data_IF_040080684333
#
_entry.id   IF_040080684333
#
_cell.length_a   1.000
_cell.length_b   1.000
_cell.length_c   1.000
_cell.angle_alpha   90.00
_cell.angle_beta   90.00
_cell.angle_gamma   90.00
#
_symmetry.space_group_name_H-M   'P 1'
#
loop_
_entity.id
_entity.type
_entity.pdbx_description
1 polymer ?
#
# COMPACT_ATOMS: atom_id res chain seq x y z
N UNK A 1 17.11 -2.22 -2.48
CA UNK A 1 16.50 -0.87 -3.33
C UNK A 1 15.75 -1.70 -4.00
N UNK A 2 15.15 -1.86 -4.05
CA UNK A 2 14.24 -2.13 -4.94
C UNK A 2 14.11 -1.03 -6.40
N UNK A 3 14.73 -1.74 -7.61
CA UNK A 3 14.44 -1.05 -9.03
C UNK A 3 13.41 -1.49 -9.51
N UNK A 4 13.31 -1.14 -11.31
CA UNK A 4 11.94 -1.24 -12.00
C UNK A 4 11.42 -2.56 -12.16
N UNK A 5 12.62 -3.27 -11.97
CA UNK A 5 12.05 -5.47 -12.26
C UNK A 5 11.16 -5.41 -10.93
N UNK A 6 11.77 -5.22 -9.58
CA UNK A 6 11.48 -5.59 -8.46
C UNK A 6 9.66 -5.08 -8.28
N UNK A 7 9.58 -3.75 -8.52
CA UNK A 7 8.84 -3.28 -8.34
C UNK A 7 7.28 -3.19 -9.40
N UNK A 8 7.72 -3.70 -10.52
CA UNK A 8 6.98 -4.34 -11.67
C UNK A 8 6.35 -6.13 -10.84
N UNK A 9 7.50 -6.26 -10.11
CA UNK A 9 7.18 -7.87 -10.00
C UNK A 9 6.34 -7.52 -8.78
N UNK A 10 6.53 -6.49 -7.64
CA UNK A 10 5.50 -6.15 -6.82
C UNK A 10 3.93 -5.63 -7.38
N UNK A 11 3.94 -4.78 -7.93
CA UNK A 11 2.85 -4.31 -8.99
C UNK A 11 1.89 -5.54 -9.85
N UNK A 12 2.79 -6.27 -10.14
CA UNK A 12 2.24 -7.95 -11.09
C UNK A 12 1.57 -8.90 -9.66
N UNK A 13 2.14 -8.62 -8.48
CA UNK A 13 1.63 -9.47 -7.15
C UNK A 13 0.73 -9.17 -6.60
N UNK A 14 0.49 -7.85 -6.59
CA UNK A 14 -0.75 -7.18 -5.99
C UNK A 14 -2.08 -6.63 -6.32
N UNK A 15 -1.71 -6.56 -7.89
CA UNK A 15 -3.24 -6.01 -8.83
C UNK A 15 -4.26 -6.93 -8.52
N UNK A 16 -3.63 -8.02 -8.89
CA UNK A 16 -5.10 -9.46 -9.19
C UNK A 16 -5.60 -9.43 -7.69
N UNK A 17 -5.53 -9.04 -6.26
CA UNK A 17 -5.77 -8.70 -5.45
C UNK A 17 -6.75 -7.49 -4.96
N UNK A 18 -6.18 -6.24 -5.30
CA UNK A 18 -6.51 -5.51 -5.49
C UNK A 18 -7.80 -4.69 -6.08
N UNK A 19 -7.61 -4.64 -7.43
CA UNK A 19 -8.25 -3.87 -8.74
C UNK A 19 -9.76 -4.68 -8.39
N UNK A 20 -10.34 -4.11 -8.36
CA UNK A 20 -12.18 -4.24 -8.17
C UNK A 20 -11.86 -4.41 -6.59
N UNK A 21 -11.37 -4.31 -5.85
CA UNK A 21 -12.05 -4.30 -4.45
C UNK A 21 -12.02 -3.15 -3.58
N UNK A 22 -13.15 -2.90 -2.95
CA UNK A 22 -12.98 -2.11 -1.69
C UNK A 22 -12.35 -1.92 -0.78
N UNK A 23 -11.38 -1.27 -0.20
CA UNK A 23 -10.79 -0.99 1.10
C UNK A 23 -11.95 -0.57 1.88
N UNK A 24 -11.85 -1.64 3.29
CA UNK A 24 -12.37 -1.76 4.49
C UNK A 24 -11.88 -0.44 5.41
N UNK A 25 -10.91 -0.04 5.55
CA UNK A 25 -10.17 0.54 6.56
C UNK A 25 -8.47 0.66 6.12
N UNK A 26 -8.31 1.42 6.64
CA UNK A 26 -6.82 2.03 6.54
C UNK A 26 -6.84 2.06 7.99
N UNK A 27 -4.80 1.15 7.95
CA UNK A 27 -4.45 1.14 9.59
C UNK A 27 -3.08 1.99 9.26
N UNK A 28 -2.85 3.37 9.85
CA UNK A 28 -1.59 4.00 9.91
C UNK A 28 -0.96 3.68 11.49
N UNK A 29 0.45 3.37 11.28
CA UNK A 29 1.00 2.81 13.15
C UNK A 29 2.35 4.09 13.08
N UNK A 30 2.94 4.20 11.78
CA UNK A 30 3.78 5.47 11.90
C UNK A 30 3.85 6.04 10.67
N UNK A 31 3.27 7.34 10.70
CA UNK A 31 3.47 8.06 9.85
C UNK A 31 4.56 8.92 9.16
N UNK A 32 5.71 8.37 9.53
CA UNK A 32 7.28 9.48 9.79
C UNK A 32 8.07 8.56 8.48
N UNK A 33 7.25 8.53 7.07
CA UNK A 33 8.43 7.75 6.17
C UNK A 33 9.01 8.92 5.29
N UNK A 34 10.03 8.74 4.42
CA UNK A 34 10.19 10.42 3.48
C UNK A 34 9.22 11.13 3.48
N UNK A 35 8.03 10.74 3.23
CA UNK A 35 7.26 11.76 3.38
C UNK A 35 6.14 11.30 4.17
N UNK A 36 6.14 12.44 5.19
CA UNK A 36 4.81 12.05 6.68
C UNK A 36 3.37 11.71 5.51
N UNK A 37 2.67 10.48 5.80
CA UNK A 37 1.45 10.03 5.25
C UNK A 37 0.84 11.02 5.80
N UNK A 38 -0.11 11.38 5.29
CA UNK A 38 -1.36 12.28 5.12
C UNK A 38 -2.47 12.00 6.41
N UNK A 39 -2.84 13.25 7.57
CA UNK A 39 -3.20 12.44 8.91
C UNK A 39 -5.01 11.92 8.11
N UNK A 40 -5.60 12.56 7.07
CA UNK A 40 -6.70 12.01 6.65
C UNK A 40 -6.89 10.49 5.98
N UNK A 41 -6.03 10.04 5.06
CA UNK A 41 -5.77 9.41 4.58
C UNK A 41 -6.19 7.97 4.74
N UNK A 42 -6.82 7.46 5.94
CA UNK A 42 -7.55 6.78 6.46
C UNK A 42 -9.15 7.01 5.76
N UNK A 43 -9.32 7.90 6.44
CA UNK A 43 -10.81 9.21 6.11
C UNK A 43 -11.08 8.82 4.45
N UNK A 44 -10.17 9.24 3.87
CA UNK A 44 -9.90 9.35 2.23
C UNK A 44 -10.27 8.07 1.67
N UNK A 45 -9.47 6.83 1.88
CA UNK A 45 -9.19 5.55 0.99
C UNK A 45 -10.24 4.75 1.56
N UNK A 46 -10.98 4.68 2.73
CA UNK A 46 -11.96 3.74 3.67
C UNK A 46 -13.38 3.88 2.59
N UNK A 47 -13.42 2.72 2.63
CA UNK A 47 -14.83 2.76 1.55
C UNK A 47 -14.84 2.55 0.53
N UNK A 48 -13.41 3.20 -0.46
CA UNK A 48 -13.29 3.58 -1.90
C UNK A 48 -13.07 2.09 -2.86
N UNK A 49 -13.47 2.01 -3.86
CA UNK A 49 -12.75 0.80 -5.22
C UNK A 49 -11.60 1.42 -5.33
N UNK A 50 -10.44 0.19 -5.32
CA UNK A 50 -9.77 0.38 -6.00
C UNK A 50 -9.63 0.06 -7.42
N UNK A 51 -9.38 0.96 -8.36
CA UNK A 51 -9.72 0.48 -9.62
C UNK A 51 -8.78 -0.31 -10.54
N UNK A 52 -7.61 -0.06 -10.58
CA UNK A 52 -6.28 -0.20 -11.36
C UNK A 52 -5.12 -0.11 -10.85
N UNK A 53 -4.10 -0.74 -10.37
CA UNK A 53 -2.63 -1.09 -10.55
C UNK A 53 -1.67 -0.83 -11.07
N UNK A 54 -1.41 0.26 -11.32
CA UNK A 54 0.00 0.63 -12.36
C UNK A 54 1.55 1.34 -11.66
N UNK A 55 2.32 1.30 -12.60
CA UNK A 55 3.78 1.33 -12.09
C UNK A 55 4.35 2.52 -13.06
N UNK A 56 4.47 3.79 -12.60
CA UNK A 56 5.11 4.91 -13.50
C UNK A 56 6.80 4.94 -12.56
N UNK A 57 8.00 4.45 -13.62
CA UNK A 57 9.38 4.38 -12.91
C UNK A 57 9.32 3.66 -11.43
N UNK A 58 9.84 4.16 -10.56
CA UNK A 58 9.93 3.41 -9.13
C UNK A 58 8.43 3.66 -8.27
N UNK A 59 7.64 4.02 -8.43
CA UNK A 59 6.39 4.20 -8.11
C UNK A 59 5.37 3.11 -8.79
N UNK A 60 4.09 3.12 -7.21
CA UNK A 60 3.49 2.33 -7.44
C UNK A 60 2.25 2.95 -7.38
N UNK A 61 1.37 2.92 -8.53
CA UNK A 61 -0.18 3.72 -8.62
C UNK A 61 -1.30 3.28 -8.11
N UNK A 62 -1.66 3.14 -6.96
CA UNK A 62 -2.75 2.29 -6.58
C UNK A 62 -4.33 3.17 -7.04
N UNK A 63 -4.70 3.36 -8.21
CA UNK A 63 -5.92 4.46 -8.65
C UNK A 63 -7.45 3.54 -7.68
N UNK A 64 -7.85 4.87 -6.96
CA UNK A 64 -8.83 4.35 -6.69
C UNK A 64 -9.88 5.34 -6.73
N UNK A 65 -11.45 5.03 -6.83
CA UNK A 65 -12.45 6.26 -7.17
C UNK A 65 -12.10 7.80 -6.81
N UNK A 66 -11.35 8.22 -5.63
CA UNK A 66 -11.63 9.30 -5.06
C UNK A 66 -10.16 10.04 -5.66
N UNK A 67 -9.11 9.05 -6.27
CA UNK A 67 -7.84 9.69 -6.43
C UNK A 67 -6.65 8.33 -6.61
N UNK A 68 -5.60 8.70 -6.58
CA UNK A 68 -4.62 7.99 -6.78
C UNK A 68 -3.17 8.07 -5.46
N UNK A 69 -3.31 6.69 -4.91
CA UNK A 69 -1.94 6.02 -3.56
C UNK A 69 -0.75 6.14 -4.54
N UNK A 70 -0.25 7.23 -4.51
CA UNK A 70 1.73 7.11 -5.04
C UNK A 70 2.12 6.59 -3.83
N UNK A 71 2.57 5.14 -4.06
CA UNK A 71 4.31 4.83 -3.21
C UNK A 71 5.38 4.47 -3.56
N UNK A 72 6.27 4.75 -2.89
CA UNK A 72 7.63 4.16 -3.24
C UNK A 72 7.75 3.42 -2.43
N UNK A 73 8.82 2.56 -2.81
CA UNK A 73 9.21 1.38 -1.40
C UNK A 73 10.69 1.90 -1.39
N UNK A 74 11.62 3.02 -1.50
CA UNK A 74 12.59 3.43 -1.10
C UNK A 74 13.68 2.72 -1.23
N UNK A 75 14.53 2.18 0.10
CA UNK A 75 15.19 1.52 -0.44
C UNK A 75 14.93 -0.17 0.27
N UNK A 76 14.01 -0.23 1.10
CA UNK A 76 13.71 -1.39 2.25
C UNK A 76 12.52 -1.67 2.32
N UNK A 77 11.44 -0.76 1.58
CA UNK A 77 9.66 -1.27 1.60
C UNK A 77 9.44 -1.75 0.90
N UNK A 78 8.65 -2.82 1.89
CA UNK A 78 8.23 -3.89 0.18
C UNK A 78 6.58 -4.19 0.69
N UNK A 79 5.64 -4.62 -0.01
CA UNK A 79 4.48 -4.59 -0.56
C UNK A 79 4.11 -6.30 -0.07
N UNK A 80 2.98 -6.20 0.70
CA UNK A 80 2.47 -8.04 0.84
C UNK A 80 0.93 -8.18 0.85
N UNK A 81 0.48 -9.24 0.53
CA UNK A 81 -0.88 -9.48 1.52
C UNK A 81 -0.83 -10.51 2.13
N UNK A 82 -1.48 -9.86 3.24
CA UNK A 82 -1.68 -10.66 4.45
C UNK A 82 -3.32 -10.76 4.63
N UNK A 83 -3.75 -11.80 5.71
CA UNK A 83 -4.84 -11.52 6.08
C UNK A 83 -5.32 -10.60 7.07
N UNK A 84 -6.56 -9.97 6.73
CA UNK A 84 -6.48 -8.98 7.17
C UNK A 84 -7.13 -9.14 9.20
N UNK A 85 -6.11 -8.09 9.65
CA UNK A 85 -6.32 -8.27 11.63
C UNK A 85 -5.06 -8.89 11.82
N UNK A 86 -4.11 -9.48 11.16
CA UNK A 86 -2.84 -10.35 11.12
C UNK A 86 -2.42 -9.23 12.54
N UNK A 87 -1.81 -9.40 13.41
CA UNK A 87 -1.08 -8.73 14.15
C UNK A 87 0.32 -8.21 13.44
N UNK A 88 0.57 -6.65 13.90
CA UNK A 88 1.85 -6.37 12.67
C UNK A 88 3.04 -6.07 13.60
N UNK A 89 4.13 -6.51 13.31
CA UNK A 89 5.23 -6.79 13.14
C UNK A 89 6.12 -5.41 13.68
N UNK A 90 7.31 -5.44 13.70
CA UNK A 90 8.23 -4.15 14.19
C UNK A 90 8.15 -3.52 12.36
N UNK A 91 8.30 -2.14 12.05
CA UNK A 91 8.46 -1.34 10.97
C UNK A 91 6.98 -1.92 9.63
N UNK A 92 6.19 -2.61 10.38
CA UNK A 92 5.12 -2.81 9.39
C UNK A 92 4.04 -1.44 9.98
N UNK A 93 4.07 -0.54 8.45
CA UNK A 93 3.76 0.95 8.89
C UNK A 93 1.86 1.15 8.49
N UNK A 94 2.01 0.25 7.61
CA UNK A 94 0.38 0.87 7.06
C UNK A 94 -0.14 -0.88 6.50
N UNK A 95 -1.47 -0.88 6.78
CA UNK A 95 -2.09 -1.86 5.84
C UNK A 95 -3.58 -1.10 5.48
N UNK A 96 -3.47 -1.61 4.24
CA UNK A 96 -4.57 -1.24 3.62
C UNK A 96 -6.00 -2.30 3.96
N UNK A 97 -6.45 -2.46 4.19
CA UNK A 97 -7.77 -4.00 4.40
C UNK A 97 -8.79 -3.35 3.67
N UNK A 98 -9.15 -4.52 3.03
CA UNK A 98 -9.84 -4.53 1.86
C UNK A 98 -11.08 -5.78 2.18
N UNK A 99 -12.58 -5.48 1.71
CA UNK A 99 -14.24 -5.94 2.09
C UNK A 99 -13.56 -7.97 1.45
N UNK A 100 -12.12 -7.66 0.55
CA UNK A 100 -11.96 -9.50 0.56
C UNK A 100 -11.70 -10.59 1.85
N UNK A 101 -11.25 -9.63 2.47
CA UNK A 101 -10.49 -10.14 3.95
C UNK A 101 -8.72 -10.14 4.24
N UNK A 102 -8.58 -9.76 2.80
CA UNK A 102 -6.99 -9.32 2.55
C UNK A 102 -6.48 -8.15 3.22
N UNK A 103 -5.10 -7.91 3.62
CA UNK A 103 -4.77 -6.81 3.98
C UNK A 103 -3.58 -6.25 2.81
N UNK A 104 -3.27 -5.28 1.89
CA UNK A 104 -2.14 -4.99 1.42
C UNK A 104 -0.94 -3.98 2.70
N UNK A 105 -0.18 -4.87 3.51
CA UNK A 105 0.69 -4.20 3.94
C UNK A 105 2.18 -3.77 4.03
N UNK A 106 2.15 -2.71 4.20
CA UNK A 106 3.59 -1.91 4.18
C UNK A 106 4.83 -1.94 4.83
N UNK A 107 5.51 -2.86 5.13
CA UNK A 107 6.23 -2.97 5.64
C UNK A 107 8.14 -1.58 5.12
N UNK A 108 8.95 -0.84 6.06
CA UNK A 108 10.16 -0.67 6.06
C UNK A 108 10.86 -0.05 7.20
N UNK A 109 11.74 -0.61 7.06
CA UNK A 109 13.05 -0.86 8.09
C UNK A 109 13.49 0.65 8.31
N UNK A 110 13.90 1.12 7.01
CA UNK A 110 14.51 2.57 7.14
C UNK A 110 13.54 3.54 7.32
N UNK A 111 12.32 3.65 6.88
CA UNK A 111 11.16 4.43 6.84
C UNK A 111 11.51 5.43 5.39
N UNK A 112 12.30 4.99 4.29
CA UNK A 112 13.01 6.01 2.81
C UNK A 112 11.72 5.71 1.47
N UNK A 113 10.67 5.24 1.74
CA UNK A 113 9.59 5.16 0.89
C UNK A 113 8.67 5.99 1.28
#
# INVERSE_FOLDING_TARGET
MPELPEVETTRRGIAPHLEGQRVSRVIVRDSRLRWPIPEDLDVRLSGQRIVQVDRRAKYLLIQAEVGTLISHLGMSGNLRLVEAGLPALKHEHVDIELESGLALRYTDPRRFG
#
